data_IF_953772242163
#
_entry.id   IF_953772242163
#
_cell.length_a   1.000
_cell.length_b   1.000
_cell.length_c   1.000
_cell.angle_alpha   90.00
_cell.angle_beta   90.00
_cell.angle_gamma   90.00
#
_symmetry.space_group_name_H-M   'P 1'
#
loop_
_entity.id
_entity.type
_entity.pdbx_description
1 polymer ?
#
# COMPACT_ATOMS: atom_id res chain seq x y z
N UNK A 1 -8.41 -26.53 -21.89
CA UNK A 1 -9.08 -24.81 -21.40
C UNK A 1 -8.69 -24.56 -19.94
N UNK A 2 -7.94 -23.38 -19.70
CA UNK A 2 -7.71 -23.11 -18.19
C UNK A 2 -8.81 -22.46 -17.59
N UNK A 3 -8.92 -22.76 -16.35
CA UNK A 3 -9.61 -22.40 -15.00
C UNK A 3 -8.77 -23.14 -14.09
N UNK A 4 -7.71 -22.16 -13.31
CA UNK A 4 -7.73 -21.97 -11.82
C UNK A 4 -8.43 -21.99 -11.04
N UNK A 5 -8.56 -23.02 -9.96
CA UNK A 5 -9.71 -22.99 -8.77
C UNK A 5 -9.77 -21.79 -7.66
N UNK A 6 -10.17 -21.37 -7.21
CA UNK A 6 -9.85 -20.81 -6.41
C UNK A 6 -9.10 -20.54 -4.95
N UNK A 7 -8.01 -19.90 -4.43
CA UNK A 7 -8.02 -19.92 -3.05
C UNK A 7 -8.40 -19.15 -2.03
N UNK A 8 -8.74 -19.98 -1.66
CA UNK A 8 -9.81 -19.55 0.17
C UNK A 8 -8.16 -19.07 0.92
N UNK A 9 -8.05 -18.26 0.90
CA UNK A 9 -6.85 -17.28 1.73
C UNK A 9 -7.71 -16.77 3.06
N UNK A 10 -8.05 -17.60 4.13
CA UNK A 10 -8.23 -17.16 5.19
C UNK A 10 -7.71 -16.39 6.07
N UNK A 11 -9.10 -15.05 6.24
CA UNK A 11 -8.82 -14.41 6.54
C UNK A 11 -7.81 -14.44 8.18
N UNK A 12 -6.99 -14.62 8.46
CA UNK A 12 -5.66 -13.84 9.82
C UNK A 12 -5.96 -12.41 9.71
N UNK A 13 -7.24 -12.52 10.93
CA UNK A 13 -7.30 -11.10 11.65
C UNK A 13 -5.89 -10.41 12.15
N UNK A 14 -4.86 -10.17 11.69
CA UNK A 14 -3.92 -9.67 12.37
C UNK A 14 -3.78 -8.38 12.80
N UNK A 15 -4.67 -8.18 14.12
CA UNK A 15 -4.80 -7.49 15.33
C UNK A 15 -3.98 -6.26 15.11
N UNK A 16 -4.18 -4.83 14.44
CA UNK A 16 -3.43 -3.41 14.00
C UNK A 16 -3.28 -3.24 15.68
N UNK A 17 -1.77 -3.92 16.12
CA UNK A 17 -1.20 -3.63 17.27
C UNK A 17 -0.98 -1.81 17.21
N UNK A 18 -1.76 -1.38 17.87
CA UNK A 18 -1.67 0.19 18.08
C UNK A 18 -0.41 0.58 17.77
N UNK A 19 -0.23 1.45 16.25
CA UNK A 19 0.64 1.58 15.70
C UNK A 19 1.23 2.90 16.38
N UNK A 20 2.55 2.60 16.75
CA UNK A 20 3.12 3.52 17.31
C UNK A 20 3.35 5.15 17.12
N UNK A 21 2.98 5.60 17.78
CA UNK A 21 2.69 7.24 17.44
C UNK A 21 3.92 8.08 16.62
N UNK A 22 5.09 7.15 17.08
CA UNK A 22 6.59 7.38 16.57
C UNK A 22 7.33 6.95 15.55
N UNK A 23 6.04 5.88 15.29
CA UNK A 23 6.28 5.19 13.64
C UNK A 23 6.25 5.91 12.59
N UNK A 24 7.63 6.05 11.93
CA UNK A 24 7.65 6.40 10.45
C UNK A 24 6.70 6.19 9.28
N UNK A 25 5.96 7.17 8.92
CA UNK A 25 4.50 6.63 8.25
C UNK A 25 5.82 5.96 6.65
N UNK A 26 4.90 4.70 6.70
CA UNK A 26 4.97 4.05 5.38
C UNK A 26 5.23 4.95 4.44
N UNK A 27 6.03 4.28 3.69
CA UNK A 27 6.37 4.84 2.10
C UNK A 27 4.60 4.74 1.04
N UNK A 28 4.11 5.53 0.42
CA UNK A 28 3.33 5.40 -0.13
C UNK A 28 4.11 4.72 -1.48
N UNK A 29 3.71 3.36 -2.31
CA UNK A 29 3.56 2.68 -3.52
C UNK A 29 2.60 3.86 -4.71
N UNK A 30 3.27 3.08 -5.94
CA UNK A 30 2.86 3.99 -6.64
C UNK A 30 1.32 3.79 -7.03
N UNK A 31 0.85 2.73 -6.54
CA UNK A 31 -0.41 2.28 -6.67
C UNK A 31 -1.32 2.97 -5.45
N UNK A 32 -0.19 3.55 -4.58
CA UNK A 32 -1.16 4.45 -3.47
C UNK A 32 -1.04 6.19 -3.91
N UNK A 33 -0.31 6.21 -4.18
CA UNK A 33 -0.53 7.80 -5.09
C UNK A 33 -1.89 7.97 -6.19
N UNK A 34 -1.54 6.50 -7.39
CA UNK A 34 -3.12 6.38 -8.03
C UNK A 34 -3.89 6.16 -7.07
N UNK A 35 -3.90 5.64 -6.00
CA UNK A 35 -5.14 4.95 -5.63
C UNK A 35 -5.84 6.27 -4.72
N UNK A 36 -4.97 7.44 -4.27
CA UNK A 36 -5.49 8.64 -3.88
C UNK A 36 -6.37 9.58 -4.78
N UNK A 37 -5.50 10.43 -5.64
CA UNK A 37 -6.30 10.76 -6.75
C UNK A 37 -7.17 10.18 -7.57
N UNK A 38 -7.15 9.11 -7.79
CA UNK A 38 -8.71 7.77 -8.13
C UNK A 38 -9.73 7.45 -7.18
N UNK A 39 -8.88 7.48 -6.19
CA UNK A 39 -10.48 7.42 -5.75
C UNK A 39 -10.89 8.70 -4.90
N UNK A 40 -11.04 9.80 -4.87
CA UNK A 40 -11.85 10.61 -5.15
C UNK A 40 -12.43 11.25 -6.27
N UNK A 41 -12.10 10.65 -7.68
CA UNK A 41 -12.55 10.90 -8.77
C UNK A 41 -14.18 9.37 -8.49
N UNK A 42 -13.30 8.09 -8.71
CA UNK A 42 -14.26 7.61 -8.58
C UNK A 42 -15.64 7.41 -7.73
N UNK A 43 -15.12 7.92 -5.94
CA UNK A 43 -16.14 8.36 -5.10
C UNK A 43 -16.91 9.30 -5.82
N UNK A 44 -16.39 10.42 -6.20
CA UNK A 44 -17.20 11.57 -6.89
C UNK A 44 -18.16 11.14 -7.53
N UNK A 45 -17.74 10.05 -9.28
CA UNK A 45 -18.72 9.77 -10.16
C UNK A 45 -19.75 8.51 -9.21
N UNK A 46 -19.01 7.39 -8.04
CA UNK A 46 -19.95 6.58 -7.37
C UNK A 46 -20.19 7.13 -6.24
N UNK A 47 -20.71 7.80 -5.48
CA UNK A 47 -21.16 8.02 -4.44
C UNK A 47 -21.60 7.18 -3.17
N UNK A 48 -22.45 6.60 -3.74
CA UNK A 48 -23.37 5.06 -3.44
C UNK A 48 -22.01 4.10 -2.99
N UNK A 49 -21.26 4.05 -4.04
CA UNK A 49 -20.55 2.44 -4.19
C UNK A 49 -19.33 2.77 -2.83
N UNK A 50 -19.48 1.27 -2.27
CA UNK A 50 -18.68 1.17 -0.88
C UNK A 50 -17.47 0.97 -1.04
N UNK A 51 -16.43 1.67 -0.07
CA UNK A 51 -15.22 1.39 -0.17
C UNK A 51 -14.15 0.18 -0.68
N UNK A 52 -15.11 -0.80 -0.78
CA UNK A 52 -14.58 -2.28 -1.45
C UNK A 52 -14.83 -2.17 -2.88
N UNK A 53 -16.00 -1.44 -3.25
CA UNK A 53 -16.29 -1.34 -4.53
C UNK A 53 -15.38 -0.37 -5.28
N UNK A 54 -15.42 0.67 -4.66
CA UNK A 54 -14.45 1.60 -5.31
C UNK A 54 -13.00 1.12 -5.16
N UNK A 55 -12.31 -0.11 -4.22
CA UNK A 55 -10.94 -0.47 -4.07
C UNK A 55 -11.06 -1.51 -5.57
N UNK A 56 -12.34 -2.31 -5.87
CA UNK A 56 -11.93 -3.46 -6.78
C UNK A 56 -12.47 -2.38 -8.47
N UNK A 57 -12.38 -0.95 -8.58
CA UNK A 57 -13.09 -0.20 -9.60
C UNK A 57 -11.01 0.43 -9.83
N UNK A 58 -10.61 0.89 -8.43
CA UNK A 58 -9.35 1.10 -8.66
C UNK A 58 -8.55 0.04 -9.09
N UNK A 59 -8.34 -1.15 -9.00
CA UNK A 59 -7.49 -2.15 -9.10
C UNK A 59 -7.36 -3.13 -10.54
N UNK A 60 -8.74 -2.85 -10.80
CA UNK A 60 -9.09 -2.59 -12.44
C UNK A 60 -8.60 -1.67 -13.50
N UNK A 61 -8.60 -0.21 -12.70
CA UNK A 61 -8.43 0.51 -13.46
C UNK A 61 -6.52 0.79 -13.34
N UNK A 62 -5.84 0.32 -12.17
CA UNK A 62 -4.86 0.18 -12.60
C UNK A 62 -4.03 -1.05 -13.56
N UNK A 63 -4.70 -1.86 -13.32
CA UNK A 63 -4.09 -3.01 -14.12
C UNK A 63 -4.37 -2.79 -15.54
N UNK A 64 -5.59 -1.68 -15.96
CA UNK A 64 -5.43 -1.36 -17.49
C UNK A 64 -4.68 0.08 -17.80
N UNK A 65 -4.19 0.72 -16.59
CA UNK A 65 -3.43 1.76 -16.93
C UNK A 65 -1.98 1.17 -17.81
N UNK A 66 -1.68 1.84 -18.29
CA UNK A 66 0.04 1.24 -19.35
C UNK A 66 0.74 1.47 -18.09
N UNK A 67 1.80 1.05 -18.74
CA UNK A 67 3.65 1.14 -18.04
C UNK A 67 3.70 2.62 -17.91
N UNK A 68 3.20 3.26 -18.95
CA UNK A 68 3.61 4.53 -19.39
C UNK A 68 2.88 5.68 -18.44
N UNK A 69 1.68 5.49 -18.37
CA UNK A 69 1.00 5.90 -17.09
C UNK A 69 1.29 5.85 -15.77
N UNK A 70 1.94 4.68 -15.32
CA UNK A 70 2.45 4.06 -14.41
C UNK A 70 3.67 4.75 -13.46
N UNK A 71 4.58 4.66 -14.98
CA UNK A 71 5.67 5.33 -14.64
C UNK A 71 5.98 7.20 -13.59
N UNK A 72 5.13 7.99 -14.02
CA UNK A 72 5.05 8.83 -13.25
C UNK A 72 4.96 8.76 -11.63
N UNK A 73 3.90 7.87 -11.33
CA UNK A 73 3.41 7.42 -10.09
C UNK A 73 4.39 6.51 -9.36
N UNK A 74 4.75 5.74 -10.00
CA UNK A 74 6.51 4.74 -10.09
C UNK A 74 7.39 5.46 -9.65
N UNK A 75 7.36 6.75 -10.33
CA UNK A 75 8.85 7.69 -9.90
C UNK A 75 8.44 8.42 -8.65
N UNK A 76 7.65 9.05 -8.51
CA UNK A 76 7.28 9.23 -7.35
C UNK A 76 7.18 8.44 -6.37
N UNK A 77 6.19 7.05 -6.05
CA UNK A 77 6.54 6.31 -5.05
C UNK A 77 8.21 5.69 -5.02
N UNK A 78 9.22 5.82 -5.93
CA UNK A 78 10.52 5.04 -5.71
C UNK A 78 10.62 6.02 -4.71
N UNK A 79 10.79 7.88 -4.89
CA UNK A 79 11.87 8.83 -4.60
C UNK A 79 10.80 8.96 -2.78
N UNK A 80 9.87 8.50 -2.96
CA UNK A 80 8.40 8.52 -1.25
C UNK A 80 9.23 6.96 -0.50
N UNK A 81 9.53 6.17 -1.43
CA UNK A 81 10.24 5.02 -0.88
C UNK A 81 11.63 5.04 0.09
N UNK A 82 12.91 5.77 -1.19
CA UNK A 82 13.97 6.10 -0.47
C UNK A 82 13.92 7.39 0.63
N UNK A 83 12.71 7.96 1.09
CA UNK A 83 12.64 8.92 2.26
C UNK A 83 12.53 7.97 3.35
N UNK A 84 10.82 7.03 3.05
CA UNK A 84 10.88 6.22 4.04
C UNK A 84 11.71 5.91 4.54
N UNK A 85 12.49 4.72 3.81
CA UNK A 85 13.42 3.86 4.10
C UNK A 85 14.49 4.53 4.99
N UNK A 86 14.98 5.75 5.00
CA UNK A 86 16.06 6.86 5.66
C UNK A 86 15.21 6.48 6.61
N UNK A 87 13.95 7.63 6.43
CA UNK A 87 12.73 7.44 7.68
C UNK A 87 13.23 6.27 8.67
N UNK A 88 12.69 5.22 8.35
CA UNK A 88 12.55 4.18 8.77
C UNK A 88 13.64 3.14 9.69
N UNK A 89 14.75 3.35 8.75
CA UNK A 89 16.42 3.19 9.46
C UNK A 89 16.20 4.27 10.27
N UNK A 90 16.13 4.62 10.60
CA UNK A 90 16.57 6.11 11.72
C UNK A 90 15.51 5.35 12.81
N UNK A 91 14.27 4.88 12.43
CA UNK A 91 13.52 4.24 13.26
C UNK A 91 13.76 3.15 14.32
N UNK A 92 14.44 2.53 13.23
CA UNK A 92 14.62 0.75 13.51
C UNK A 92 15.51 0.79 14.13
N UNK A 93 16.66 1.66 14.00
CA UNK A 93 17.96 1.83 14.79
C UNK A 93 17.66 2.38 16.62
N UNK A 94 16.37 2.87 16.69
CA UNK A 94 15.96 3.65 17.85
C UNK A 94 15.19 2.93 18.47
N UNK A 95 14.22 2.11 17.73
CA UNK A 95 13.84 1.06 18.19
C UNK A 95 14.49 -0.55 18.40
N UNK A 96 15.26 -0.94 18.04
CA UNK A 96 16.50 -1.79 18.02
C UNK A 96 17.21 -1.39 19.56
N UNK A 97 17.54 -0.55 19.79
CA UNK A 97 17.86 -0.27 21.11
C UNK A 97 17.04 -0.04 22.56
N UNK A 98 15.92 -0.09 22.24
CA UNK A 98 14.83 -0.34 22.86
C UNK A 98 13.62 -1.49 22.85
N UNK A 99 13.88 -2.29 22.13
CA UNK A 99 13.26 -3.63 22.26
C UNK A 99 13.79 -4.46 21.48
N UNK A 100 14.40 -5.72 21.78
CA UNK A 100 14.38 -7.05 20.89
C UNK A 100 13.33 -7.00 20.88
N UNK A 101 13.22 -8.15 19.60
CA UNK A 101 12.10 -9.06 18.92
C UNK A 101 11.68 -8.35 17.79
N UNK A 102 11.26 -9.20 16.49
CA UNK A 102 10.20 -9.41 15.70
C UNK A 102 10.91 -8.67 14.34
N UNK A 103 11.24 -9.58 13.48
CA UNK A 103 11.10 -9.99 12.25
C UNK A 103 11.13 -9.04 11.25
N UNK A 104 12.26 -9.28 10.57
CA UNK A 104 12.29 -9.58 9.29
C UNK A 104 10.79 -9.76 8.27
N UNK A 105 11.14 -8.77 6.97
CA UNK A 105 10.02 -9.71 5.77
C UNK A 105 10.37 -8.68 4.76
N UNK A 106 11.84 -9.27 3.74
CA UNK A 106 11.95 -9.30 2.38
C UNK A 106 11.29 -8.29 1.54
N UNK A 107 12.18 -8.03 0.52
CA UNK A 107 12.92 -8.26 -0.49
C UNK A 107 12.24 -8.01 -1.74
#
# INVERSE_FOLDING_TARGET
RKAAEKADAKSSSRSKAKKDPKAPKRALSAYMFFSQDWRERIKAENPDASFGEVGKLLGAKWKEMDEEEKKPYVAQATADKTRAEKEKASYDNNKKSASGDEEEDEE
#
